data_IF_604427838220
#
_entry.id   IF_604427838220
#
_cell.length_a   1.000
_cell.length_b   1.000
_cell.length_c   1.000
_cell.angle_alpha   90.00
_cell.angle_beta   90.00
_cell.angle_gamma   90.00
#
_symmetry.space_group_name_H-M   'P 1'
#
loop_
_entity.id
_entity.type
_entity.pdbx_description
1 polymer ?
#
# COMPACT_ATOMS: atom_id res chain seq x y z
N UNK A 1 -8.58 2.99 -4.77
CA UNK A 1 -7.96 2.42 -6.39
C UNK A 1 -7.65 2.53 -7.42
N UNK A 2 -6.01 3.25 -7.93
CA UNK A 2 -6.30 4.21 -9.22
C UNK A 2 -6.23 2.84 -10.36
N UNK A 3 -6.73 1.64 -10.09
CA UNK A 3 -6.64 0.70 -11.35
C UNK A 3 -8.20 0.82 -11.27
N UNK A 4 -8.87 1.04 -10.62
CA UNK A 4 -10.33 0.76 -10.97
C UNK A 4 -10.60 1.70 -11.83
N UNK A 5 -9.87 3.05 -11.88
CA UNK A 5 -10.11 4.11 -12.61
C UNK A 5 -9.05 4.61 -13.86
N UNK A 6 -8.92 3.33 -14.25
CA UNK A 6 -7.14 2.98 -15.22
C UNK A 6 -7.00 3.89 -16.30
N UNK A 7 -8.35 4.38 -16.94
CA UNK A 7 -7.96 5.15 -18.31
C UNK A 7 -7.77 6.08 -18.16
N UNK A 8 -9.02 6.91 -16.95
CA UNK A 8 -7.90 8.47 -16.40
C UNK A 8 -6.61 8.06 -15.83
N UNK A 9 -6.13 7.45 -14.96
CA UNK A 9 -5.24 7.45 -14.20
C UNK A 9 -4.31 7.15 -15.58
N UNK A 10 -3.88 6.61 -16.33
CA UNK A 10 -3.01 6.37 -17.61
C UNK A 10 -3.16 7.01 -18.24
N UNK A 11 -4.52 7.89 -18.99
CA UNK A 11 -4.19 9.37 -19.23
C UNK A 11 -3.12 10.38 -19.00
N UNK A 12 -3.31 10.62 -17.59
CA UNK A 12 -3.03 11.80 -16.23
C UNK A 12 -1.39 11.03 -16.64
N UNK A 13 -1.09 10.22 -16.81
CA UNK A 13 0.10 9.96 -16.58
C UNK A 13 1.28 9.53 -17.68
N UNK A 14 0.03 9.53 -19.07
CA UNK A 14 0.46 9.65 -20.25
C UNK A 14 1.06 11.48 -20.82
N UNK A 15 0.14 12.29 -19.76
CA UNK A 15 0.11 13.96 -19.96
C UNK A 15 1.58 14.38 -19.43
N UNK A 16 1.38 13.73 -17.98
CA UNK A 16 2.58 14.13 -17.40
C UNK A 16 3.96 13.73 -17.89
N UNK A 17 4.25 12.72 -18.55
CA UNK A 17 5.26 12.57 -19.53
C UNK A 17 5.19 12.62 -20.65
N UNK A 18 4.50 13.84 -21.10
CA UNK A 18 4.64 13.91 -22.90
C UNK A 18 5.66 14.95 -23.14
N UNK A 19 6.81 14.86 -23.80
CA UNK A 19 7.72 15.64 -24.05
C UNK A 19 7.52 17.36 -24.48
N UNK A 20 6.13 17.78 -25.10
CA UNK A 20 5.32 18.76 -25.55
C UNK A 20 4.53 19.39 -24.24
N UNK A 21 4.58 18.50 -23.31
CA UNK A 21 3.46 19.41 -22.03
C UNK A 21 4.68 20.16 -21.30
N UNK A 22 4.31 20.52 -19.94
CA UNK A 22 4.99 20.94 -19.08
C UNK A 22 5.72 20.48 -17.91
N UNK A 23 5.20 19.47 -17.83
CA UNK A 23 5.58 18.47 -16.60
C UNK A 23 7.00 17.24 -16.90
N UNK A 24 6.99 17.36 -18.04
CA UNK A 24 8.08 16.21 -18.75
C UNK A 24 8.69 15.00 -17.95
N UNK A 25 7.92 14.82 -16.88
CA UNK A 25 8.05 13.60 -15.73
C UNK A 25 8.53 12.41 -16.44
N UNK A 26 9.83 12.07 -16.29
CA UNK A 26 9.99 10.92 -16.79
C UNK A 26 9.71 9.69 -16.10
N UNK A 27 8.90 8.47 -16.46
CA UNK A 27 8.99 7.24 -16.40
C UNK A 27 8.72 6.71 -14.77
N UNK A 28 10.21 6.75 -15.01
CA UNK A 28 11.42 6.39 -13.74
C UNK A 28 11.14 7.06 -12.36
N UNK A 29 10.28 8.24 -12.25
CA UNK A 29 9.91 8.81 -11.48
C UNK A 29 8.54 9.05 -11.07
N UNK A 30 7.78 8.03 -12.12
CA UNK A 30 5.75 7.78 -11.26
C UNK A 30 5.72 6.55 -10.91
N UNK A 31 5.18 6.01 -10.32
CA UNK A 31 4.59 5.17 -9.31
C UNK A 31 2.98 5.12 -9.43
N UNK A 32 2.86 3.89 -9.41
CA UNK A 32 1.20 3.35 -9.24
C UNK A 32 1.36 2.68 -8.32
N UNK A 33 0.49 3.30 -7.31
CA UNK A 33 0.11 2.75 -6.44
C UNK A 33 -1.16 1.72 -6.37
N UNK A 34 -1.32 0.18 -5.61
CA UNK A 34 -2.51 -0.17 -5.95
C UNK A 34 -2.53 -1.07 -4.72
N UNK A 35 -3.75 -1.40 -4.09
CA UNK A 35 -4.32 -1.85 -3.04
C UNK A 35 -4.59 -3.73 -3.51
N UNK A 36 -4.16 -3.72 -4.85
CA UNK A 36 -4.13 -5.32 -5.17
C UNK A 36 -5.00 -5.58 -5.97
N UNK A 37 -5.39 -4.68 -7.15
CA UNK A 37 -6.33 -4.79 -8.37
C UNK A 37 -5.80 -5.65 -9.29
N UNK A 38 -6.22 -6.88 -9.32
CA UNK A 38 -4.85 -7.37 -10.20
C UNK A 38 -5.21 -7.95 -11.93
N UNK A 39 -6.36 -7.32 -12.09
CA UNK A 39 -6.71 -7.16 -13.60
C UNK A 39 -6.14 -6.14 -13.94
N UNK A 40 -6.13 -4.67 -13.11
CA UNK A 40 -5.47 -3.52 -13.73
C UNK A 40 -4.07 -3.78 -13.31
N UNK A 41 -3.51 -4.74 -12.49
CA UNK A 41 -2.09 -4.75 -12.87
C UNK A 41 -1.22 -5.68 -14.14
N UNK A 42 -2.54 -6.53 -13.94
CA UNK A 42 -2.06 -6.98 -15.54
C UNK A 42 -2.20 -6.20 -16.80
N UNK A 43 -3.21 -5.50 -17.10
CA UNK A 43 -3.59 -4.51 -18.10
C UNK A 43 -2.30 -3.31 -18.36
N UNK A 44 -1.87 -2.46 -16.70
CA UNK A 44 -0.40 -2.15 -16.81
C UNK A 44 0.68 -2.66 -17.26
N UNK A 45 0.76 -4.14 -16.79
CA UNK A 45 1.58 -4.81 -17.44
C UNK A 45 1.86 -5.09 -18.92
N UNK A 46 0.86 -4.71 -19.79
CA UNK A 46 0.69 -4.58 -21.29
C UNK A 46 0.83 -3.21 -21.93
N UNK A 47 0.45 -2.43 -21.15
CA UNK A 47 0.74 -1.17 -21.57
C UNK A 47 1.87 -0.17 -21.77
N UNK A 48 1.59 0.84 -22.57
CA UNK A 48 3.34 1.03 -22.85
C UNK A 48 3.81 2.06 -21.48
N UNK A 49 3.09 2.26 -21.49
CA UNK A 49 3.51 2.82 -19.96
C UNK A 49 4.90 2.27 -18.87
N UNK A 50 5.89 2.79 -18.96
CA UNK A 50 7.06 2.26 -17.89
C UNK A 50 7.23 3.35 -16.87
N UNK A 51 6.08 3.09 -15.88
CA UNK A 51 6.24 3.63 -14.43
C UNK A 51 6.25 2.40 -13.35
N UNK A 52 6.59 2.73 -12.29
CA UNK A 52 6.89 2.03 -11.25
C UNK A 52 5.57 1.56 -10.76
N UNK A 53 5.31 0.18 -10.04
CA UNK A 53 4.21 -0.29 -9.28
C UNK A 53 5.11 -0.40 -7.89
N UNK A 54 3.96 -0.02 -6.86
CA UNK A 54 4.08 -0.18 -5.68
C UNK A 54 2.26 -0.90 -5.32
N UNK A 55 2.74 -2.05 -4.38
CA UNK A 55 1.54 -2.91 -4.23
C UNK A 55 1.88 -2.83 -2.44
N UNK A 56 0.47 -2.42 -2.22
CA UNK A 56 -0.01 -2.74 -0.28
C UNK A 56 -0.06 -3.86 -0.07
N UNK A 57 0.55 -4.77 0.25
CA UNK A 57 0.94 -6.03 0.39
C UNK A 57 -0.12 -6.17 2.00
N UNK A 58 0.92 -5.79 3.04
CA UNK A 58 -0.01 -5.55 4.33
C UNK A 58 -0.16 -6.70 5.55
N UNK A 59 -0.39 -7.76 4.58
CA UNK A 59 0.03 -8.64 4.97
C UNK A 59 0.46 -10.24 4.60
N UNK A 60 0.92 -11.32 5.43
CA UNK A 60 1.20 -12.52 4.70
C UNK A 60 0.46 -13.78 4.60
N UNK A 61 -0.57 -13.72 4.95
CA UNK A 61 -1.72 -14.50 5.11
C UNK A 61 -3.03 -14.33 4.59
N UNK A 62 -3.82 -14.94 3.95
CA UNK A 62 -5.10 -14.06 3.10
C UNK A 62 -6.09 -14.35 3.89
N UNK A 63 -6.07 -14.68 5.91
CA UNK A 63 -7.25 -14.24 6.04
C UNK A 63 -7.01 -13.40 7.24
N UNK A 64 -5.51 -12.82 7.24
CA UNK A 64 -5.22 -11.44 7.76
C UNK A 64 -5.39 -10.42 7.11
N UNK A 65 -4.82 -10.78 5.74
CA UNK A 65 -5.01 -9.29 4.45
C UNK A 65 -6.74 -9.38 4.18
N UNK A 66 -7.28 -10.45 4.18
CA UNK A 66 -8.95 -10.08 3.92
C UNK A 66 -9.40 -9.30 5.43
N UNK A 67 -9.18 -9.56 6.36
CA UNK A 67 -9.36 -8.69 7.32
C UNK A 67 -9.16 -7.09 7.13
N UNK A 68 -8.04 -6.98 7.03
CA UNK A 68 -7.51 -5.37 6.76
C UNK A 68 -7.62 -5.13 5.37
N UNK A 69 -7.48 -5.47 4.33
CA UNK A 69 -7.68 -5.44 3.12
C UNK A 69 -8.93 -5.96 2.31
N UNK A 70 -10.43 -5.73 2.13
CA UNK A 70 -11.28 -6.39 1.68
C UNK A 70 -10.59 -6.92 0.40
N UNK A 71 -10.54 -6.43 -0.43
CA UNK A 71 -9.99 -6.70 -1.66
C UNK A 71 -8.98 -7.83 -2.13
N UNK A 72 -8.83 -8.25 -1.20
CA UNK A 72 -7.81 -9.62 -0.87
C UNK A 72 -8.92 -10.90 -0.96
N UNK A 73 -10.07 -10.59 -0.91
CA UNK A 73 -11.13 -11.66 -1.21
C UNK A 73 -11.45 -11.71 -2.21
N UNK A 74 -11.33 -11.25 -3.18
CA UNK A 74 -11.36 -11.66 -4.73
C UNK A 74 -9.98 -11.37 -5.45
N UNK A 75 -9.18 -10.79 -5.14
CA UNK A 75 -7.50 -11.38 -5.66
C UNK A 75 -6.35 -11.82 -4.27
N UNK A 76 -6.62 -12.90 -3.87
CA UNK A 76 -5.67 -13.75 -2.73
C UNK A 76 -4.28 -13.11 -3.05
N UNK A 77 -3.46 -13.51 -1.85
CA UNK A 77 -2.14 -13.35 -1.87
C UNK A 77 -1.82 -14.00 -3.27
N UNK A 78 -1.80 -14.90 -3.51
CA UNK A 78 -1.16 -15.85 -4.40
C UNK A 78 -1.53 -15.11 -5.90
N UNK A 79 -2.34 -14.84 -6.14
CA UNK A 79 -3.11 -14.17 -7.85
C UNK A 79 -2.22 -12.92 -7.57
N UNK A 80 -2.25 -12.00 -6.55
CA UNK A 80 -1.76 -10.82 -6.15
C UNK A 80 0.05 -11.09 -6.79
N UNK A 81 0.50 -12.18 -6.40
CA UNK A 81 2.08 -12.10 -6.39
C UNK A 81 2.11 -12.53 -7.65
N UNK A 82 1.65 -13.10 -8.43
CA UNK A 82 1.41 -13.70 -9.94
C UNK A 82 1.79 -12.49 -10.56
N UNK A 83 0.55 -11.84 -10.27
CA UNK A 83 0.46 -10.45 -11.72
C UNK A 83 1.34 -9.41 -11.18
N UNK A 84 1.58 -9.49 -9.66
CA UNK A 84 2.87 -8.88 -9.51
C UNK A 84 4.57 -9.41 -10.31
N UNK A 85 4.67 -10.40 -10.10
CA UNK A 85 5.65 -11.17 -11.41
C UNK A 85 5.31 -11.09 -12.59
N UNK A 86 4.00 -11.17 -13.29
CA UNK A 86 4.17 -10.62 -14.56
C UNK A 86 4.36 -9.17 -14.61
N UNK A 87 4.27 -8.99 -14.11
CA UNK A 87 4.11 -6.78 -14.16
C UNK A 87 6.20 -6.33 -14.57
N UNK A 88 6.74 -7.62 -13.51
CA UNK A 88 8.38 -7.50 -13.44
C UNK A 88 9.02 -7.90 -14.63
N UNK A 89 8.05 -9.32 -15.10
CA UNK A 89 8.75 -10.07 -15.97
C UNK A 89 8.41 -9.03 -17.40
N UNK A 90 7.23 -8.23 -16.91
CA UNK A 90 7.05 -7.26 -18.87
C UNK A 90 7.70 -6.41 -18.62
N UNK A 91 7.86 -5.67 -17.73
CA UNK A 91 8.58 -4.55 -17.68
C UNK A 91 10.09 -4.24 -17.15
N UNK A 92 10.49 -4.98 -16.46
CA UNK A 92 11.95 -5.13 -16.34
C UNK A 92 11.82 -4.42 -15.31
N UNK A 93 11.36 -3.88 -14.50
CA UNK A 93 11.22 -3.09 -13.33
C UNK A 93 10.58 -3.20 -11.85
N UNK A 94 11.90 -3.44 -10.82
CA UNK A 94 11.36 -4.02 -9.67
C UNK A 94 10.03 -3.28 -9.21
N UNK A 95 9.43 -4.47 -8.15
CA UNK A 95 8.10 -4.26 -7.84
C UNK A 95 8.45 -3.37 -6.75
N UNK A 96 7.65 -2.44 -5.54
CA UNK A 96 7.32 -2.41 -4.61
C UNK A 96 6.92 -2.43 -3.33
N UNK A 97 6.76 -3.46 -2.71
CA UNK A 97 5.59 -3.99 -2.02
C UNK A 97 5.48 -3.13 -0.62
N UNK A 98 4.69 -2.40 -0.02
CA UNK A 98 4.64 -1.81 0.79
C UNK A 98 3.62 -3.11 1.75
N UNK A 99 4.61 -2.54 3.44
CA UNK A 99 3.82 -3.66 4.20
C UNK A 99 3.87 -2.55 5.92
N UNK A 100 2.50 -2.82 6.00
CA UNK A 100 2.27 -1.60 7.36
C UNK A 100 2.10 -2.73 8.60
N UNK A 101 3.14 -2.53 9.73
CA UNK A 101 3.37 -2.97 10.79
C UNK A 101 2.46 -2.75 11.74
N UNK A 102 1.54 -3.49 12.13
CA UNK A 102 0.57 -3.20 12.89
C UNK A 102 0.73 -4.55 14.39
N UNK A 103 1.17 -3.43 15.65
CA UNK A 103 1.05 -4.51 16.73
C UNK A 103 0.52 -5.63 16.88
N UNK A 104 1.05 -7.17 17.13
CA UNK A 104 0.38 -8.26 17.20
C UNK A 104 -0.40 -8.64 16.30
N UNK A 105 -0.15 -8.12 14.81
CA UNK A 105 -1.21 -8.24 13.98
C UNK A 105 -0.39 -8.81 12.62
N UNK A 106 0.33 -8.28 11.99
CA UNK A 106 1.26 -7.85 10.87
C UNK A 106 2.63 -8.00 11.37
N UNK A 107 3.43 -7.83 12.85
CA UNK A 107 4.48 -7.82 12.87
C UNK A 107 5.19 -9.12 13.45
N UNK A 108 4.85 -10.20 13.40
CA UNK A 108 5.32 -11.29 14.10
C UNK A 108 6.95 -11.68 13.56
N UNK A 109 7.11 -12.54 14.03
CA UNK A 109 8.48 -13.19 13.82
C UNK A 109 8.19 -14.03 12.19
N UNK A 110 6.98 -14.70 12.29
CA UNK A 110 6.95 -15.71 11.36
C UNK A 110 6.60 -14.93 10.42
N UNK A 111 5.79 -13.68 10.42
CA UNK A 111 5.28 -12.65 9.64
C UNK A 111 6.64 -12.07 8.40
N UNK A 112 7.72 -12.36 9.54
CA UNK A 112 8.71 -11.90 8.44
C UNK A 112 9.29 -12.90 7.66
N UNK A 113 9.38 -14.06 8.48
CA UNK A 113 9.60 -14.88 7.71
C UNK A 113 9.24 -15.36 6.24
N UNK A 114 7.67 -15.65 6.08
CA UNK A 114 6.41 -15.13 5.14
C UNK A 114 6.69 -14.23 4.22
N UNK A 115 7.23 -13.26 4.28
CA UNK A 115 6.97 -12.23 3.28
C UNK A 115 8.70 -11.94 2.81
N UNK A 116 9.59 -13.14 3.59
CA UNK A 116 11.02 -13.04 2.59
C UNK A 116 10.72 -14.28 1.64
N UNK A 117 9.92 -15.27 2.16
CA UNK A 117 9.03 -16.31 1.34
C UNK A 117 8.51 -15.88 -0.26
N UNK A 118 7.21 -15.26 0.50
CA UNK A 118 6.73 -14.90 -0.34
C UNK A 118 7.07 -13.78 -1.72
N UNK A 119 7.81 -12.73 -1.34
CA UNK A 119 8.86 -12.10 -2.26
C UNK A 119 10.09 -12.57 -2.81
N UNK A 120 10.42 -13.95 -2.80
CA UNK A 120 11.54 -14.06 -2.85
C UNK A 120 11.77 -14.43 -4.50
N UNK A 121 10.63 -14.42 -5.46
CA UNK A 121 10.69 -14.92 -6.81
C UNK A 121 10.60 -13.70 -7.52
N UNK A 122 10.37 -12.18 -7.17
CA UNK A 122 10.27 -10.95 -7.69
C UNK A 122 11.19 -10.22 -7.42
N UNK A 123 11.80 -9.62 -8.38
CA UNK A 123 13.01 -8.83 -8.04
C UNK A 123 11.68 -7.61 -7.15
N UNK A 124 11.72 -7.16 -6.32
CA UNK A 124 11.41 -5.77 -5.64
C UNK A 124 12.24 -5.21 -4.55
N UNK A 125 11.48 -4.48 -3.88
CA UNK A 125 12.02 -3.27 -2.86
C UNK A 125 10.81 -4.11 -1.69
N UNK A 126 11.19 -3.95 -0.50
CA UNK A 126 10.04 -3.73 0.74
C UNK A 126 9.86 -2.80 1.74
N UNK A 127 9.10 -2.19 1.46
CA UNK A 127 8.79 -1.22 2.57
C UNK A 127 8.23 -1.10 3.21
N UNK A 128 8.62 -1.18 4.59
CA UNK A 128 8.07 -1.13 5.85
C UNK A 128 7.15 0.14 6.48
N UNK A 129 6.04 -0.41 6.87
CA UNK A 129 5.42 1.22 7.45
C UNK A 129 5.09 1.39 8.68
N UNK A 130 5.46 1.60 9.70
CA UNK A 130 4.77 1.50 11.06
C UNK A 130 3.39 1.84 10.96
N UNK A 131 2.39 1.10 11.70
CA UNK A 131 0.88 1.73 11.73
C UNK A 131 1.18 3.13 12.51
N UNK A 132 0.08 3.94 11.42
CA UNK A 132 -0.38 5.21 12.69
C UNK A 132 -1.80 4.89 12.87
N UNK A 133 -1.57 5.04 14.14
CA UNK A 133 -3.17 4.91 15.32
C UNK A 133 -3.81 5.71 14.83
N UNK A 134 -5.34 6.02 14.31
CA UNK A 134 -6.61 6.10 14.30
C UNK A 134 -6.71 7.14 15.55
N UNK A 135 -7.20 8.32 15.30
CA UNK A 135 -7.68 8.90 16.20
C UNK A 135 -9.03 8.50 16.91
N UNK A 136 -9.33 8.62 18.30
CA UNK A 136 -10.24 7.77 18.77
C UNK A 136 -11.58 8.25 18.56
N UNK A 137 -12.89 7.27 17.79
CA UNK A 137 -13.84 7.24 17.48
C UNK A 137 -13.66 7.36 15.47
N UNK A 138 -12.31 6.83 14.83
CA UNK A 138 -12.48 6.92 13.91
C UNK A 138 -12.22 5.60 12.80
N UNK A 139 -12.20 4.40 14.42
CA UNK A 139 -11.82 2.77 14.13
C UNK A 139 -12.78 2.44 12.52
N UNK A 140 -12.41 1.85 11.82
CA UNK A 140 -13.18 1.14 10.78
C UNK A 140 -13.75 -0.55 11.25
N UNK A 141 -13.04 -0.91 12.86
CA UNK A 141 -14.08 -2.30 12.85
C UNK A 141 -14.17 -2.22 14.36
N UNK A 142 -14.60 -3.23 14.86
CA UNK A 142 -14.10 -3.38 16.66
C UNK A 142 -13.10 -3.93 17.21
N UNK A 143 -11.80 -4.11 16.36
CA UNK A 143 -10.38 -3.96 16.14
C UNK A 143 -9.45 -2.79 16.28
N UNK A 144 -9.33 -2.82 17.55
CA UNK A 144 -8.29 -1.75 17.64
C UNK A 144 -6.94 -1.97 17.02
N UNK A 145 -6.44 -1.53 16.31
CA UNK A 145 -5.24 -1.61 15.60
C UNK A 145 -3.76 -0.40 16.31
N UNK A 146 -2.81 -0.88 16.66
CA UNK A 146 -1.82 -0.69 17.20
C UNK A 146 -0.60 -0.33 16.68
N UNK A 147 0.30 0.40 17.01
CA UNK A 147 1.83 0.66 16.47
C UNK A 147 2.30 -0.10 17.44
N UNK A 148 3.26 -1.02 16.49
CA UNK A 148 4.37 -1.65 17.30
C UNK A 148 5.77 -0.53 17.64
N UNK A 149 5.99 -1.17 19.35
CA UNK A 149 7.10 -0.55 19.77
C UNK A 149 8.12 -0.71 18.91
N UNK A 150 9.54 0.76 19.40
CA UNK A 150 10.58 0.01 18.74
C UNK A 150 11.17 -0.41 18.56
N UNK A 151 11.57 -1.00 19.60
CA UNK A 151 12.47 -2.67 19.85
C UNK A 151 11.97 -3.52 18.83
N UNK A 152 10.35 -4.10 18.50
CA UNK A 152 9.69 -4.71 17.87
C UNK A 152 9.78 -4.34 16.24
N UNK A 153 9.42 -3.32 15.86
CA UNK A 153 10.20 -2.74 14.69
C UNK A 153 11.50 -2.84 14.23
N UNK A 154 12.61 -2.69 15.35
CA UNK A 154 14.12 -2.91 15.00
C UNK A 154 14.10 -4.48 14.45
N UNK A 155 13.30 -5.43 15.48
CA UNK A 155 13.47 -6.77 15.45
C UNK A 155 12.86 -7.80 14.27
N UNK A 156 11.95 -6.75 13.74
CA UNK A 156 11.11 -7.38 12.77
C UNK A 156 12.15 -6.96 11.41
N UNK A 157 12.40 -5.80 11.55
CA UNK A 157 13.63 -5.43 10.37
C UNK A 157 14.32 -5.89 10.41
N UNK A 158 15.31 -5.96 11.32
CA UNK A 158 16.64 -6.86 11.53
C UNK A 158 15.97 -8.39 10.41
N UNK A 159 14.85 -9.03 11.15
CA UNK A 159 15.02 -10.61 11.06
C UNK A 159 14.69 -10.64 9.26
N UNK A 160 13.76 -9.72 8.64
CA UNK A 160 13.36 -9.69 7.99
C UNK A 160 14.71 -9.43 6.55
N UNK A 161 15.69 -8.36 6.95
CA UNK A 161 16.77 -7.97 6.37
C UNK A 161 17.59 -9.27 6.14
N UNK A 162 17.41 -10.03 7.17
CA UNK A 162 18.18 -11.37 7.47
C UNK A 162 17.87 -12.64 6.34
N UNK A 163 17.13 -12.78 6.13
CA UNK A 163 15.73 -13.59 5.51
C UNK A 163 15.46 -13.31 3.85
N UNK A 164 16.19 -11.87 3.15
CA UNK A 164 15.82 -11.90 2.33
C UNK A 164 17.02 -11.23 1.69
N UNK A 165 17.50 -10.84 0.28
CA UNK A 165 18.21 -10.42 -0.86
C UNK A 165 17.71 -8.79 -0.95
N UNK A 166 16.69 -8.86 -0.50
CA UNK A 166 15.91 -7.73 -1.06
C UNK A 166 16.11 -6.71 -0.59
N UNK A 167 16.22 -5.14 -1.38
CA UNK A 167 16.43 -3.84 -0.28
C UNK A 167 15.05 -3.49 0.77
N UNK A 168 15.26 -3.72 1.84
CA UNK A 168 14.39 -3.60 2.77
C UNK A 168 14.59 -2.04 3.75
N UNK A 169 13.50 -1.30 3.14
CA UNK A 169 13.57 0.29 4.06
C UNK A 169 12.66 0.35 5.22
N UNK A 170 12.66 1.15 5.73
CA UNK A 170 11.57 1.24 6.96
C UNK A 170 11.23 3.01 6.89
N UNK A 171 10.15 3.28 6.56
CA UNK A 171 9.39 4.26 6.26
C UNK A 171 9.06 5.00 7.64
N UNK A 172 9.22 6.60 8.55
CA UNK A 172 8.83 6.49 9.40
C UNK A 172 7.67 7.44 9.05
N UNK A 173 6.70 7.57 9.25
CA UNK A 173 5.45 8.74 8.71
C UNK A 173 6.11 9.97 9.24
N UNK A 174 5.77 10.90 8.73
CA UNK A 174 6.08 12.21 8.70
C UNK A 174 4.65 13.54 9.31
N UNK A 175 4.31 13.52 9.56
CA UNK A 175 2.79 14.91 9.44
C UNK A 175 1.89 13.83 10.71
N UNK A 176 2.36 13.18 11.88
CA UNK A 176 1.18 12.32 12.23
C UNK A 176 0.51 13.53 13.17
N UNK A 177 0.80 14.38 13.61
CA UNK A 177 0.30 15.75 14.36
C UNK A 177 -0.86 16.29 13.30
N UNK A 178 -0.79 16.14 11.93
CA UNK A 178 -1.15 16.84 11.14
C UNK A 178 -2.92 16.01 10.08
N UNK A 179 -2.74 14.50 10.84
CA UNK A 179 -3.31 13.34 10.53
C UNK A 179 -2.86 12.99 8.92
N UNK A 180 -1.74 13.19 8.37
CA UNK A 180 -1.16 13.09 7.40
C UNK A 180 -1.22 11.56 6.67
N UNK A 181 -1.44 10.65 7.55
CA UNK A 181 -1.82 9.28 6.56
C UNK A 181 -3.24 9.12 5.06
N UNK A 182 -2.89 8.46 4.47
CA UNK A 182 -3.81 7.95 3.59
C UNK A 182 -4.80 7.96 4.22
N UNK A 183 -5.78 9.22 3.87
CA UNK A 183 -7.73 8.88 3.78
C UNK A 183 -8.07 9.39 5.77
N UNK A 184 -7.18 9.61 6.47
CA UNK A 184 -6.93 10.15 7.77
C UNK A 184 -8.12 11.06 7.43
N UNK A 185 -7.52 12.40 7.08
CA UNK A 185 -7.82 13.99 6.69
C UNK A 185 -9.39 14.13 5.95
N UNK A 186 -9.31 13.09 5.02
CA UNK A 186 -10.59 12.61 3.91
C UNK A 186 -11.97 12.43 5.03
N UNK A 187 -11.68 12.02 6.17
CA UNK A 187 -12.50 11.16 7.10
C UNK A 187 -13.03 11.98 8.33
N UNK A 188 -11.88 12.72 8.55
CA UNK A 188 -12.32 13.71 9.65
C UNK A 188 -13.05 14.88 9.26
N UNK A 189 -12.65 15.16 7.87
CA UNK A 189 -13.68 16.33 7.23
C UNK A 189 -15.10 15.59 6.99
N UNK A 190 -15.56 14.52 6.74
CA UNK A 190 -16.87 14.07 6.38
C UNK A 190 -17.17 13.66 7.32
N UNK A 191 -16.71 13.57 8.85
CA UNK A 191 -17.52 12.98 10.01
C UNK A 191 -17.88 14.84 10.46
N UNK A 192 -16.63 15.50 10.03
CA UNK A 192 -17.60 17.08 11.04
C UNK A 192 -18.64 17.39 10.49
N UNK A 193 -18.49 17.51 9.09
CA UNK A 193 -19.70 17.70 7.89
C UNK A 193 -21.05 17.06 8.11
N UNK A 194 -21.17 15.82 8.76
CA UNK A 194 -22.22 14.84 9.32
C UNK A 194 -22.79 15.32 10.37
N UNK A 195 -21.76 15.89 11.25
CA UNK A 195 -22.01 16.39 12.66
C UNK A 195 -22.87 17.69 12.32
N UNK A 196 -22.38 18.24 11.75
CA UNK A 196 -23.14 19.93 11.59
C UNK A 196 -24.27 19.62 10.85
N UNK A 197 -24.22 18.82 10.12
CA UNK A 197 -25.86 18.26 9.62
C UNK A 197 -26.95 18.03 10.34
N UNK A 198 -26.23 17.24 11.21
CA UNK A 198 -27.45 16.33 12.09
C UNK A 198 -27.85 17.34 13.77
N UNK A 199 -26.80 18.40 13.88
CA UNK A 199 -27.85 19.32 14.84
C UNK A 199 -29.02 20.23 14.22
N UNK A 200 -30.29 20.18 15.21
CA UNK A 200 -31.48 20.55 14.85
C UNK A 200 -31.53 21.68 14.67
N UNK A 201 -32.25 22.62 13.72
CA UNK A 201 -32.44 23.71 13.98
C UNK A 201 -33.53 24.41 14.65
N UNK A 202 -32.85 25.54 15.79
CA UNK A 202 -33.88 25.87 16.46
C UNK A 202 -35.18 26.17 15.87
N UNK A 203 -36.54 25.99 16.86
CA UNK A 203 -37.76 26.41 16.34
C UNK A 203 -38.36 27.82 16.40
#
# INVERSE_FOLDING_TARGET
EPLLNYEQVTCALRLARASDGQLQIGGRKMTVSTAGHVPGILRLSEDDLNVGLAISLNATEDETRSQIMPINRKWPIADLMAAAKTYFDRKGRRVTFEYVLMDQVTDLDADADRLAVITSSIPCKINLIPYNELAPGLQMSDRVYRRPSSARLDRFTRRLKNATRHTVTRRDSRGRDIDAACGQLHRRVTDAQSAVSATPQPA
#
